data_IF_650574555914
#
_entry.id   IF_650574555914
#
_cell.length_a   1.000
_cell.length_b   1.000
_cell.length_c   1.000
_cell.angle_alpha   90.00
_cell.angle_beta   90.00
_cell.angle_gamma   90.00
#
_symmetry.space_group_name_H-M   'P 1'
#
loop_
_entity.id
_entity.type
_entity.pdbx_description
1 polymer ?
#
# COMPACT_ATOMS: atom_id res chain seq x y z
N UNK A 1 19.93 -12.10 -12.94
CA UNK A 1 18.26 -11.64 -12.41
C UNK A 1 18.72 -10.45 -11.17
N UNK A 2 18.10 -9.79 -11.43
CA UNK A 2 17.82 -8.38 -10.13
C UNK A 2 17.21 -8.98 -9.16
N UNK A 3 17.58 -9.00 -8.11
CA UNK A 3 17.55 -9.17 -6.86
C UNK A 3 17.08 -7.61 -5.56
N UNK A 4 15.89 -7.71 -5.02
CA UNK A 4 15.96 -6.76 -3.74
C UNK A 4 15.42 -6.94 -2.65
N UNK A 5 16.11 -6.79 -1.64
CA UNK A 5 15.47 -7.14 -0.51
C UNK A 5 14.39 -6.33 0.22
N UNK A 6 13.37 -6.88 0.32
CA UNK A 6 12.54 -5.92 1.84
C UNK A 6 13.02 -5.91 2.62
N UNK A 7 12.31 -4.26 3.20
CA UNK A 7 12.87 -3.70 4.53
C UNK A 7 11.58 -3.76 5.54
N UNK A 8 11.62 -3.66 6.58
CA UNK A 8 10.49 -3.41 7.04
C UNK A 8 9.81 -1.79 6.46
N UNK A 9 8.17 -1.61 6.86
CA UNK A 9 7.78 -0.42 6.51
C UNK A 9 7.71 0.67 7.68
N UNK A 10 8.43 1.67 7.39
CA UNK A 10 8.22 3.03 8.14
C UNK A 10 7.85 3.85 7.94
N UNK A 11 7.16 4.96 8.16
CA UNK A 11 6.66 5.86 7.87
C UNK A 11 7.73 7.05 7.35
N UNK A 12 8.77 6.62 7.33
CA UNK A 12 10.18 8.05 6.98
C UNK A 12 10.55 6.94 5.14
N UNK A 13 10.73 5.77 5.62
CA UNK A 13 10.73 4.98 4.10
C UNK A 13 9.79 5.21 2.89
N UNK A 14 8.71 5.32 3.97
CA UNK A 14 7.47 5.13 2.90
C UNK A 14 6.63 6.36 2.62
N UNK A 15 7.24 7.20 3.32
CA UNK A 15 7.06 8.93 2.69
C UNK A 15 6.92 9.43 1.98
N UNK A 16 7.92 9.17 0.67
CA UNK A 16 7.31 9.40 -0.87
C UNK A 16 6.82 8.66 -1.64
N UNK A 17 6.04 7.68 -1.21
CA UNK A 17 4.54 6.84 -1.97
C UNK A 17 3.76 6.93 -1.31
N UNK A 18 3.90 7.23 0.26
CA UNK A 18 2.92 7.13 1.03
C UNK A 18 2.18 7.12 2.27
N UNK A 19 1.30 6.97 3.33
CA UNK A 19 1.27 6.70 4.56
C UNK A 19 1.13 5.86 5.09
N UNK A 20 1.96 5.44 5.88
CA UNK A 20 1.36 3.79 7.03
C UNK A 20 0.49 4.68 7.87
N UNK A 21 -0.55 3.47 7.69
CA UNK A 21 -1.58 3.42 8.95
C UNK A 21 -1.44 2.47 9.73
N UNK A 22 -1.34 2.95 10.97
CA UNK A 22 -1.13 2.19 12.07
C UNK A 22 -1.51 3.03 13.25
N UNK A 23 -1.42 2.45 14.42
CA UNK A 23 -1.36 3.21 15.56
C UNK A 23 -0.41 3.14 16.63
N UNK A 24 0.55 3.68 16.03
CA UNK A 24 2.21 3.94 16.69
C UNK A 24 2.25 4.96 17.41
N UNK A 25 2.87 5.12 18.21
CA UNK A 25 3.45 6.43 19.10
C UNK A 25 1.99 6.92 20.22
N UNK A 26 2.01 8.24 20.76
CA UNK A 26 1.09 8.85 21.16
C UNK A 26 -0.15 9.06 20.27
N UNK A 27 -1.54 8.44 20.88
CA UNK A 27 -2.46 9.38 20.45
C UNK A 27 -2.50 10.41 20.20
N UNK A 28 -2.93 11.29 18.75
CA UNK A 28 -3.34 12.75 18.89
C UNK A 28 -4.34 13.21 19.83
N UNK A 29 -5.38 12.13 20.46
CA UNK A 29 -6.25 12.55 21.48
C UNK A 29 -6.79 11.27 21.92
N UNK A 30 -7.53 11.82 23.09
CA UNK A 30 -8.54 10.51 23.85
C UNK A 30 -9.11 11.22 23.62
N UNK A 31 -10.35 9.78 23.21
CA UNK A 31 -12.15 10.11 23.64
C UNK A 31 -12.79 9.21 24.35
N UNK A 32 -13.59 9.52 23.93
CA UNK A 32 -14.46 8.13 24.69
C UNK A 32 -14.62 8.51 26.34
N UNK A 33 -14.18 9.28 27.00
CA UNK A 33 -14.07 9.26 28.54
C UNK A 33 -12.37 8.59 28.81
N UNK A 34 -11.74 8.91 27.90
CA UNK A 34 -9.94 8.29 28.05
C UNK A 34 -9.91 6.97 27.56
N UNK A 35 -11.11 6.53 27.01
CA UNK A 35 -11.01 4.94 26.43
C UNK A 35 -10.65 4.95 25.47
N UNK A 36 -10.20 5.97 24.44
CA UNK A 36 -10.15 5.23 23.15
C UNK A 36 -9.04 6.39 22.60
N UNK A 37 -7.89 6.31 22.25
CA UNK A 37 -6.87 6.93 21.69
C UNK A 37 -7.05 6.94 20.19
N UNK A 38 -7.22 8.18 19.84
CA UNK A 38 -7.62 8.94 18.41
C UNK A 38 -6.38 9.40 18.17
N UNK A 39 -5.70 8.42 16.75
CA UNK A 39 -4.42 8.54 15.93
C UNK A 39 -5.13 9.31 14.55
N UNK A 40 -5.11 10.67 14.38
CA UNK A 40 -6.41 11.44 13.81
C UNK A 40 -5.66 11.54 11.80
N UNK A 41 -5.88 11.45 11.17
CA UNK A 41 -5.91 11.85 9.56
C UNK A 41 -5.06 11.59 9.42
N UNK A 42 -4.57 10.02 9.44
CA UNK A 42 -2.93 9.82 8.86
C UNK A 42 -2.96 9.15 7.38
N UNK A 43 -3.68 9.49 6.69
CA UNK A 43 -3.95 9.31 5.29
C UNK A 43 -4.58 10.49 4.27
N UNK A 44 -3.21 11.05 3.37
CA UNK A 44 -3.36 11.64 2.73
C UNK A 44 -4.41 11.37 1.34
N UNK A 45 -6.30 11.32 1.19
CA UNK A 45 -6.43 10.73 0.90
C UNK A 45 -6.96 11.70 -0.35
N UNK A 46 -7.18 11.13 -1.96
CA UNK A 46 -7.43 11.97 -3.22
C UNK A 46 -8.28 11.13 -3.89
N UNK A 47 -9.68 11.50 -4.22
CA UNK A 47 -10.56 10.72 -5.04
C UNK A 47 -10.85 11.89 -6.83
N UNK A 48 -9.88 13.00 -6.18
CA UNK A 48 -10.05 13.66 -7.46
C UNK A 48 -11.58 14.73 -7.37
N UNK A 49 -11.58 15.37 -8.54
CA UNK A 49 -12.66 16.39 -8.78
C UNK A 49 -14.48 15.33 -8.59
N UNK A 50 -14.16 14.69 -9.98
CA UNK A 50 -15.11 13.98 -10.28
C UNK A 50 -15.46 12.25 -9.92
N UNK A 51 -14.83 12.52 -8.71
CA UNK A 51 -14.53 10.78 -8.07
C UNK A 51 -15.57 10.80 -6.84
N UNK A 52 -15.54 9.65 -6.00
CA UNK A 52 -16.29 9.87 -4.76
C UNK A 52 -15.31 8.27 -4.01
N UNK A 53 -15.16 8.64 -2.29
CA UNK A 53 -14.55 7.32 -1.57
C UNK A 53 -15.54 6.34 -1.92
N UNK A 54 -14.76 5.36 -2.44
CA UNK A 54 -15.36 3.86 -2.13
C UNK A 54 -14.94 2.80 -1.02
N UNK A 55 -15.86 1.89 -0.28
CA UNK A 55 -14.88 1.09 0.31
C UNK A 55 -15.22 -0.54 -0.25
N UNK A 56 -14.28 -1.07 -0.72
CA UNK A 56 -14.27 -2.83 -1.13
C UNK A 56 -13.47 -3.50 -0.24
N UNK A 57 -13.78 -4.32 -0.86
CA UNK A 57 -13.11 -6.12 0.45
C UNK A 57 -12.42 -6.54 -0.87
N UNK A 58 -10.81 -6.46 -0.23
CA UNK A 58 -10.05 -7.69 -1.42
C UNK A 58 -10.07 -8.53 -0.55
N UNK A 59 -10.45 -9.93 -1.26
CA UNK A 59 -9.76 -11.28 -0.74
C UNK A 59 -9.05 -11.75 -1.46
N UNK A 60 -7.60 -11.65 -1.16
CA UNK A 60 -6.43 -12.00 -2.12
C UNK A 60 -5.75 -13.23 -1.48
N UNK A 61 -5.30 -14.19 -2.74
CA UNK A 61 -4.55 -15.45 -2.25
C UNK A 61 -3.02 -14.89 -1.71
N UNK A 62 -2.66 -15.61 -0.72
CA UNK A 62 -1.45 -15.71 -0.19
C UNK A 62 -0.38 -15.81 -1.17
N UNK A 63 0.60 -15.10 -1.35
CA UNK A 63 1.88 -15.30 -1.88
C UNK A 63 3.09 -15.78 -0.79
N UNK A 64 4.23 -16.38 -1.66
CA UNK A 64 5.36 -16.50 -0.79
C UNK A 64 6.52 -16.35 -0.89
N UNK A 65 7.67 -15.58 -0.06
CA UNK A 65 8.99 -15.03 -0.56
C UNK A 65 9.85 -16.25 -1.05
N UNK A 66 10.72 -16.18 -1.83
CA UNK A 66 11.15 -15.35 -2.59
C UNK A 66 9.70 -15.00 -3.63
N UNK A 67 9.28 -13.78 -3.82
CA UNK A 67 8.58 -13.22 -5.31
C UNK A 67 9.05 -12.84 -6.22
N UNK A 68 8.56 -13.40 -7.12
CA UNK A 68 8.76 -12.60 -8.63
C UNK A 68 7.76 -11.99 -9.34
N UNK A 69 8.57 -10.28 -8.73
CA UNK A 69 7.72 -9.54 -9.30
C UNK A 69 8.10 -9.08 -11.25
N UNK A 70 6.84 -9.11 -11.67
CA UNK A 70 7.11 -8.75 -13.79
C UNK A 70 6.01 -7.64 -13.86
N UNK A 71 5.47 -7.06 -12.52
CA UNK A 71 4.45 -5.96 -13.22
C UNK A 71 4.04 -4.93 -11.99
N UNK A 72 4.46 -3.82 -12.21
CA UNK A 72 4.21 -2.78 -11.33
C UNK A 72 2.50 -2.14 -11.86
N UNK A 73 1.85 -1.65 -11.44
CA UNK A 73 0.79 -0.48 -11.89
C UNK A 73 0.05 0.73 -10.90
N UNK A 74 -0.07 1.94 -11.71
CA UNK A 74 -0.72 3.08 -10.63
C UNK A 74 -2.86 3.26 -11.43
N UNK A 75 -2.45 4.76 -10.31
CA UNK A 75 -3.66 4.64 -10.25
C UNK A 75 -3.82 6.42 -10.26
N UNK A 76 -3.79 6.90 -11.75
CA UNK A 76 -3.91 8.01 -11.90
C UNK A 76 -4.65 8.91 -11.72
N UNK A 77 -6.01 8.84 -10.95
CA UNK A 77 -6.71 9.82 -10.37
C UNK A 77 -7.16 9.55 -8.95
N UNK A 78 -6.40 8.78 -8.24
CA UNK A 78 -6.98 9.04 -7.03
C UNK A 78 -5.75 8.11 -5.94
N UNK A 79 -5.86 8.20 -4.95
CA UNK A 79 -4.83 7.44 -3.80
C UNK A 79 -5.51 6.16 -3.67
N UNK A 80 -5.03 5.16 -2.97
CA UNK A 80 -5.52 4.35 -2.84
C UNK A 80 -4.85 3.41 -1.40
N UNK A 81 -6.01 3.12 -0.20
CA UNK A 81 -5.60 2.30 0.85
C UNK A 81 -6.21 1.15 1.36
N UNK A 82 -4.99 0.33 1.74
CA UNK A 82 -5.49 -1.20 1.98
C UNK A 82 -5.00 -1.13 3.54
N UNK A 83 -5.85 -1.94 4.57
CA UNK A 83 -6.01 -1.96 5.60
C UNK A 83 -6.61 -3.42 5.46
N UNK A 84 -5.30 -4.19 6.28
CA UNK A 84 -5.63 -5.69 6.56
C UNK A 84 -6.86 -5.73 7.49
N UNK A 85 -7.39 -6.89 7.47
CA UNK A 85 -8.29 -7.60 8.38
C UNK A 85 -7.92 -8.18 9.22
N UNK A 86 -6.99 -8.43 9.11
CA UNK A 86 -5.79 -9.66 10.31
C UNK A 86 -4.35 -9.05 10.21
N UNK A 87 -3.77 -9.95 11.25
CA UNK A 87 -2.53 -9.36 11.66
C UNK A 87 -1.23 -10.10 11.46
N UNK A 88 -1.80 -10.56 9.77
CA UNK A 88 -0.56 -11.53 8.97
C UNK A 88 0.06 -9.82 7.91
N UNK A 89 1.08 -10.58 7.87
CA UNK A 89 1.95 -9.03 7.08
C UNK A 89 2.08 -9.62 5.74
N UNK A 90 1.92 -8.53 5.09
CA UNK A 90 2.46 -8.40 3.59
C UNK A 90 2.99 -7.83 2.70
N UNK A 91 3.26 -8.01 1.69
CA UNK A 91 4.68 -7.48 0.90
C UNK A 91 3.84 -6.32 -0.28
N UNK A 92 5.15 -5.19 0.34
CA UNK A 92 4.50 -3.86 -0.30
C UNK A 92 5.50 -3.46 -1.29
N UNK A 93 5.66 -3.45 -2.70
CA UNK A 93 6.32 -3.01 -3.35
C UNK A 93 5.90 -1.56 -3.91
N UNK A 94 6.81 -0.82 -4.51
CA UNK A 94 6.71 0.34 -4.72
C UNK A 94 7.78 1.22 -5.33
N UNK A 95 7.32 2.33 -6.58
CA UNK A 95 8.55 2.33 -7.39
C UNK A 95 8.39 4.01 -7.41
N UNK A 96 9.55 4.43 -8.01
CA UNK A 96 9.81 6.29 -8.73
C UNK A 96 9.24 6.11 -10.19
N UNK A 97 8.27 7.19 -9.77
CA UNK A 97 8.55 7.71 -11.41
C UNK A 97 9.74 8.30 -12.09
N UNK A 98 10.15 7.90 -13.14
CA UNK A 98 10.87 8.47 -13.91
C UNK A 98 10.43 9.07 -15.59
N UNK A 99 9.84 9.96 -15.70
CA UNK A 99 9.35 9.87 -17.04
C UNK A 99 8.45 8.92 -17.60
N UNK A 100 7.58 8.75 -16.55
CA UNK A 100 6.50 8.01 -16.51
C UNK A 100 6.30 6.43 -16.72
N UNK A 101 7.90 6.16 -16.37
CA UNK A 101 8.16 4.59 -15.92
C UNK A 101 8.75 4.68 -14.60
N UNK A 102 8.16 3.27 -14.27
CA UNK A 102 8.81 2.84 -12.35
C UNK A 102 10.21 2.88 -12.52
N UNK A 103 11.20 3.61 -11.55
CA UNK A 103 12.54 3.77 -11.24
C UNK A 103 12.52 3.13 -9.86
N UNK A 104 13.64 2.79 -9.18
CA UNK A 104 14.23 2.93 -7.95
C UNK A 104 12.95 2.30 -7.10
N UNK A 105 12.92 1.21 -7.46
CA UNK A 105 11.97 -0.40 -7.24
C UNK A 105 12.52 -0.44 -5.44
N UNK A 106 11.37 -0.41 -4.69
CA UNK A 106 11.85 -1.07 -3.10
C UNK A 106 10.70 -1.68 -2.71
N UNK A 107 10.71 -2.46 -2.22
CA UNK A 107 10.11 -3.55 -1.42
C UNK A 107 10.39 -3.42 0.14
N UNK A 108 8.65 -3.66 0.88
CA UNK A 108 8.69 -3.81 1.91
C UNK A 108 8.04 -4.37 2.98
N UNK A 109 8.06 -5.07 4.39
CA UNK A 109 7.37 -6.03 4.71
C UNK A 109 6.48 -5.22 5.82
N UNK A 110 5.20 -5.26 6.08
CA UNK A 110 4.21 -4.92 6.86
C UNK A 110 4.51 -5.68 8.52
N UNK A 111 4.69 -5.07 9.74
CA UNK A 111 4.08 -5.31 10.81
C UNK A 111 3.23 -5.68 11.02
N UNK A 112 2.66 -6.52 12.18
CA UNK A 112 1.40 -7.07 12.25
C UNK A 112 0.23 -5.33 12.94
N UNK A 113 -0.94 -5.24 12.09
CA UNK A 113 -1.64 -4.34 12.13
C UNK A 113 -1.43 -2.90 11.13
N UNK A 114 -0.09 -3.44 10.64
CA UNK A 114 0.18 -1.87 9.62
C UNK A 114 -0.71 -2.47 8.62
N UNK A 115 -1.34 -1.07 8.07
CA UNK A 115 -1.81 -0.77 6.51
C UNK A 115 -1.28 0.59 6.24
N UNK A 116 -1.39 0.76 4.53
CA UNK A 116 -1.11 1.67 3.86
C UNK A 116 -1.69 2.50 2.94
N UNK A 117 -1.63 3.58 2.44
CA UNK A 117 -1.99 4.56 1.95
C UNK A 117 -1.38 5.11 0.66
N UNK A 118 -1.63 4.43 -0.84
CA UNK A 118 -0.96 4.85 -1.66
C UNK A 118 -1.45 6.39 -2.41
N UNK A 119 -0.25 6.97 -2.58
CA UNK A 119 -0.57 8.27 -3.11
C UNK A 119 -1.11 8.18 -4.67
N UNK A 120 -1.82 9.43 -5.36
CA UNK A 120 -1.92 9.49 -6.41
C UNK A 120 -1.17 9.04 -7.34
N UNK A 121 -1.25 7.97 -8.05
CA UNK A 121 0.01 7.87 -8.87
C UNK A 121 0.86 7.07 -8.67
N UNK A 122 1.63 6.40 -7.91
CA UNK A 122 2.38 5.87 -7.70
C UNK A 122 2.41 4.97 -7.80
N UNK A 123 3.35 4.33 -8.59
CA UNK A 123 3.69 2.84 -9.05
C UNK A 123 3.71 2.15 -7.85
N UNK A 124 3.33 0.48 -7.89
CA UNK A 124 3.24 -0.45 -7.05
C UNK A 124 3.20 -1.59 -7.49
N UNK A 125 3.20 -2.57 -7.02
CA UNK A 125 3.00 -3.98 -6.96
C UNK A 125 1.36 -4.29 -6.45
N UNK A 126 0.84 -5.39 -7.45
CA UNK A 126 -0.30 -5.96 -6.82
C UNK A 126 -0.38 -6.35 -5.35
N UNK A 127 -1.72 -6.56 -4.83
CA UNK A 127 -1.87 -6.83 -3.55
C UNK A 127 -1.12 -7.91 -3.05
N UNK A 128 -0.18 -8.43 -2.03
CA UNK A 128 0.64 -9.43 -2.52
C UNK A 128 0.61 -9.79 -0.50
N UNK A 129 -0.72 -10.68 0.29
CA UNK A 129 -0.43 -11.22 1.51
C UNK A 129 0.43 -12.38 1.65
N UNK A 130 1.64 -12.21 2.59
CA UNK A 130 2.34 -13.47 3.08
C UNK A 130 1.38 -14.35 4.19
N UNK A 131 0.63 -14.66 4.13
CA UNK A 131 -0.36 -14.96 5.16
C UNK A 131 -1.86 -15.08 5.10
N UNK A 132 -2.42 -15.71 5.74
CA UNK A 132 -3.93 -15.63 5.66
C UNK A 132 -4.75 -15.70 6.99
N UNK A 133 -6.22 -14.92 6.41
CA UNK A 133 -6.30 -14.50 5.52
C UNK A 133 -6.22 -13.25 4.82
N UNK A 134 -6.21 -12.91 3.47
CA UNK A 134 -5.60 -11.99 2.64
C UNK A 134 -7.00 -11.22 2.10
N UNK A 135 -7.78 -10.78 3.27
CA UNK A 135 -8.78 -10.08 3.22
C UNK A 135 -8.07 -8.86 3.98
N UNK A 136 -8.67 -7.41 3.14
CA UNK A 136 -8.06 -6.11 3.14
C UNK A 136 -8.98 -5.39 3.05
N UNK A 137 -9.58 -4.68 3.88
CA UNK A 137 -11.01 -3.21 3.57
C UNK A 137 -9.49 -1.89 2.47
N UNK A 138 -9.91 -2.09 1.30
CA UNK A 138 -10.11 -1.49 0.24
C UNK A 138 -10.25 0.19 0.34
N UNK A 139 -9.73 1.29 0.22
CA UNK A 139 -10.43 2.67 0.23
C UNK A 139 -9.99 3.32 -0.89
N UNK A 140 -10.48 3.41 -1.80
CA UNK A 140 -10.02 4.57 -3.56
C UNK A 140 -11.62 5.11 -4.09
N UNK A 141 -10.25 5.63 -5.02
CA UNK A 141 -12.06 5.77 -6.22
C UNK A 141 -12.61 5.67 -6.70
N UNK A 142 -13.93 5.65 -6.26
CA UNK A 142 -15.38 5.64 -7.25
C UNK A 142 -15.44 6.87 -8.58
N UNK A 143 -15.54 6.28 -10.10
CA UNK A 143 -15.67 7.23 -10.90
C UNK A 143 -15.63 6.39 -12.18
N UNK A 144 -15.85 7.68 -13.31
CA UNK A 144 -15.91 6.68 -14.36
C UNK A 144 -14.61 6.86 -15.39
N UNK A 145 -13.69 7.02 -14.67
CA UNK A 145 -12.50 6.89 -15.90
C UNK A 145 -11.65 5.65 -15.42
N UNK A 146 -10.72 4.90 -16.21
CA UNK A 146 -10.25 3.50 -16.09
C UNK A 146 -9.30 3.46 -14.76
N UNK A 147 -8.42 4.72 -14.45
CA UNK A 147 -7.89 5.35 -13.35
C UNK A 147 -6.89 4.00 -12.98
N UNK A 148 -6.47 3.42 -14.27
CA UNK A 148 -5.29 2.04 -14.63
C UNK A 148 -4.08 2.47 -15.14
N UNK A 149 -2.67 2.52 -14.81
CA UNK A 149 -1.53 1.91 -15.95
C UNK A 149 -1.02 0.86 -15.59
N UNK A 150 -0.67 0.33 -16.48
CA UNK A 150 0.68 -0.93 -15.74
C UNK A 150 1.72 -0.98 -16.64
N UNK A 151 2.62 -1.41 -16.27
CA UNK A 151 3.84 -1.53 -16.46
C UNK A 151 4.88 -2.62 -16.31
N UNK A 152 5.01 -3.57 -17.58
CA UNK A 152 5.42 -4.86 -17.39
C UNK A 152 6.93 -4.81 -17.25
N UNK A 153 7.64 -5.11 -16.32
CA UNK A 153 9.16 -5.15 -15.67
C UNK A 153 9.81 -6.63 -16.36
N UNK A 154 11.16 -6.47 -16.50
CA UNK A 154 11.81 -7.45 -16.47
C UNK A 154 11.92 -8.09 -15.22
N UNK A 155 11.85 -9.50 -14.77
CA UNK A 155 11.68 -10.35 -13.58
C UNK A 155 12.63 -9.86 -12.17
N UNK A 156 12.02 -9.48 -11.56
CA UNK A 156 13.24 -9.11 -10.29
C UNK A 156 12.72 -10.02 -8.97
N UNK A 157 13.22 -10.34 -8.53
CA UNK A 157 12.99 -11.32 -7.02
C UNK A 157 13.04 -10.73 -5.75
N UNK A 158 12.03 -10.88 -5.71
CA UNK A 158 11.99 -10.08 -4.26
C UNK A 158 12.13 -11.16 -3.05
N UNK A 159 13.45 -10.95 -1.75
CA UNK A 159 13.34 -11.10 -0.98
C UNK A 159 13.18 -11.06 0.23
N UNK A 160 13.44 -11.96 1.67
CA UNK A 160 13.09 -11.14 3.09
C UNK A 160 14.93 -10.88 3.77
N UNK A 161 15.67 -11.85 2.80
CA UNK A 161 16.97 -11.38 3.11
C UNK A 161 17.76 -12.23 2.28
#
# INVERSE_FOLDING_TARGET
>A
MKTIVAQPLTDEAFAPFGDVLHAAGAPDKMINQGLCGRHHDRARMDFGADGRAGISIFNAEKRTLPYMLDLVERHPDGSQAFIPMSLEPFLVIVAEDDGGKPSNIQAFITAPGQGINLLRNTWHGVLTPLGEPGLFAVIDRIGDTLNLEEFPLEPILVTAE
#
